data_IF_883164710783
#
_entry.id   IF_883164710783
#
_cell.length_a   1.000
_cell.length_b   1.000
_cell.length_c   1.000
_cell.angle_alpha   90.00
_cell.angle_beta   90.00
_cell.angle_gamma   90.00
#
_symmetry.space_group_name_H-M   'P 1'
#
loop_
_entity.id
_entity.type
_entity.pdbx_description
1 polymer ?
#
# COMPACT_ATOMS: atom_id res chain seq x y z
N UNK A 1 -1.55 19.11 5.07
CA UNK A 1 -1.26 17.75 3.88
C UNK A 1 -1.61 16.93 4.74
N UNK A 2 -1.94 15.55 3.91
CA UNK A 2 -3.05 14.45 4.09
C UNK A 2 -2.14 13.15 3.85
N UNK A 3 -0.48 12.56 4.69
CA UNK A 3 -0.74 10.90 4.08
C UNK A 3 -0.04 10.67 2.54
N UNK A 4 0.71 11.80 2.04
CA UNK A 4 1.27 12.16 0.61
C UNK A 4 -0.21 12.25 0.00
N UNK A 5 -0.92 12.58 0.16
CA UNK A 5 -1.94 13.16 -0.64
C UNK A 5 -2.87 14.68 0.09
N UNK A 6 -3.42 15.14 -1.37
CA UNK A 6 -4.12 16.28 -1.27
C UNK A 6 -5.42 16.33 -1.26
N UNK A 7 -6.13 17.02 -0.73
CA UNK A 7 -7.87 16.74 -0.66
C UNK A 7 -8.39 16.91 -1.79
N UNK A 8 -7.50 17.71 -3.16
CA UNK A 8 -7.67 18.19 -4.41
C UNK A 8 -7.51 16.54 -5.16
N UNK A 9 -6.35 16.35 -4.91
CA UNK A 9 -6.12 14.72 -5.23
C UNK A 9 -7.19 14.20 -5.03
N UNK A 10 -7.27 13.68 -4.06
CA UNK A 10 -8.32 12.76 -3.27
C UNK A 10 -9.69 12.88 -4.07
N UNK A 11 -10.58 14.55 -4.26
CA UNK A 11 -11.72 14.73 -4.83
C UNK A 11 -11.62 14.03 -6.43
N UNK A 12 -10.39 14.83 -7.09
CA UNK A 12 -10.12 14.64 -8.28
C UNK A 12 -10.14 12.93 -9.27
N UNK A 13 -9.45 12.34 -8.16
CA UNK A 13 -8.92 10.97 -8.55
C UNK A 13 -9.26 9.79 -7.93
N UNK A 14 -11.09 9.93 -7.16
CA UNK A 14 -11.82 9.19 -6.48
C UNK A 14 -13.13 9.51 -6.81
N UNK A 15 -13.99 8.41 -6.68
CA UNK A 15 -15.90 8.85 -6.26
C UNK A 15 -15.96 9.90 -5.14
N UNK A 16 -15.18 10.22 -4.60
CA UNK A 16 -15.33 10.92 -3.01
C UNK A 16 -15.90 12.54 -3.64
N UNK A 17 -16.46 12.63 -3.61
CA UNK A 17 -17.18 13.98 -4.68
C UNK A 17 -16.95 15.23 -3.49
N UNK A 18 -17.17 16.33 -4.08
CA UNK A 18 -17.00 17.61 -3.46
C UNK A 18 -18.16 18.04 -2.10
N UNK A 19 -19.10 16.78 -1.86
CA UNK A 19 -20.22 17.44 -0.85
C UNK A 19 -19.28 16.73 0.33
N UNK A 20 -18.42 15.60 0.09
CA UNK A 20 -18.25 14.93 1.33
C UNK A 20 -16.91 15.91 1.97
N UNK A 21 -17.40 16.09 3.32
CA UNK A 21 -16.25 16.52 4.07
C UNK A 21 -15.07 15.59 4.65
N UNK A 22 -13.60 16.13 4.22
CA UNK A 22 -12.37 15.24 4.16
C UNK A 22 -12.26 15.39 5.23
N UNK A 23 -12.43 15.90 6.46
CA UNK A 23 -12.49 15.46 8.14
C UNK A 23 -13.35 14.03 8.07
N UNK A 24 -14.37 13.78 7.40
CA UNK A 24 -14.51 11.96 7.62
C UNK A 24 -13.79 11.11 7.17
N UNK A 25 -13.25 11.61 5.98
CA UNK A 25 -12.26 10.72 5.31
C UNK A 25 -10.47 10.26 5.53
N UNK A 26 -10.27 11.38 6.45
CA UNK A 26 -8.79 11.88 7.10
C UNK A 26 -8.29 10.64 7.49
N UNK A 27 -9.47 9.46 8.56
CA UNK A 27 -8.88 8.62 9.73
C UNK A 27 -8.44 7.77 8.62
N UNK A 28 -9.12 7.22 7.71
CA UNK A 28 -9.00 6.44 6.26
C UNK A 28 -7.81 6.41 5.70
N UNK A 29 -7.47 7.87 4.92
CA UNK A 29 -6.42 7.80 4.33
C UNK A 29 -4.68 7.72 5.50
N UNK A 30 -4.80 8.02 7.05
CA UNK A 30 -4.33 8.04 8.06
C UNK A 30 -3.59 6.65 7.94
N UNK A 31 -4.75 5.20 8.04
CA UNK A 31 -5.02 4.36 8.59
C UNK A 31 -4.57 3.09 7.62
N UNK A 32 -4.68 3.73 5.89
CA UNK A 32 -4.27 3.22 4.88
C UNK A 32 -2.58 3.54 4.09
N UNK A 33 -2.61 4.73 4.66
CA UNK A 33 -0.46 4.50 4.62
C UNK A 33 -0.46 3.84 5.77
N UNK A 34 -0.39 3.90 6.60
CA UNK A 34 0.36 2.56 7.73
C UNK A 34 0.10 1.31 7.43
N UNK A 35 -1.01 0.78 6.97
CA UNK A 35 -1.32 -0.69 6.96
C UNK A 35 -0.88 -1.05 5.24
N UNK A 36 -0.79 -0.52 4.17
CA UNK A 36 -0.30 -0.72 3.28
C UNK A 36 0.90 -0.30 2.64
N UNK A 37 1.06 1.00 2.79
CA UNK A 37 2.30 1.74 2.04
C UNK A 37 3.71 1.62 2.83
N UNK A 38 3.29 1.48 4.85
CA UNK A 38 4.51 1.23 5.32
C UNK A 38 4.85 -0.11 5.36
N UNK A 39 4.46 -0.91 5.38
CA UNK A 39 5.19 -2.60 5.14
C UNK A 39 5.73 -2.67 4.01
N UNK A 40 5.32 -1.98 3.11
CA UNK A 40 6.37 -2.22 1.58
C UNK A 40 7.23 -1.45 1.54
N UNK A 41 7.41 -0.11 2.24
CA UNK A 41 8.47 1.01 2.56
C UNK A 41 9.40 0.26 3.09
N UNK A 42 9.50 -0.46 4.59
CA UNK A 42 9.31 -0.17 5.75
C UNK A 42 9.53 1.32 6.40
N UNK A 43 9.69 0.62 8.30
CA UNK A 43 9.24 1.78 8.71
C UNK A 43 9.91 3.19 8.98
N UNK A 44 11.24 3.00 8.34
CA UNK A 44 12.41 4.15 8.22
C UNK A 44 12.61 5.02 6.77
N UNK A 45 12.06 4.67 5.96
CA UNK A 45 12.02 4.48 4.76
C UNK A 45 10.47 5.41 4.48
N UNK A 46 9.43 4.94 5.25
CA UNK A 46 8.23 5.48 5.10
C UNK A 46 8.42 6.91 6.15
N UNK A 47 8.36 6.86 6.90
CA UNK A 47 8.75 8.07 7.67
C UNK A 47 9.62 9.07 7.05
N UNK A 48 10.66 8.88 6.79
CA UNK A 48 11.63 9.72 6.18
C UNK A 48 11.41 10.56 4.97
N UNK A 49 10.31 9.44 4.39
CA UNK A 49 9.72 10.25 3.07
C UNK A 49 8.49 10.73 3.23
N UNK A 50 7.85 10.75 4.24
CA UNK A 50 6.68 11.56 4.77
C UNK A 50 7.35 12.89 5.54
N UNK A 51 8.38 12.51 5.97
CA UNK A 51 9.31 14.22 6.78
C UNK A 51 9.33 15.06 5.44
N UNK A 52 9.83 14.56 4.53
CA UNK A 52 10.18 15.17 3.43
C UNK A 52 9.29 15.72 2.42
N UNK A 53 7.94 15.46 2.36
CA UNK A 53 7.08 15.17 1.66
C UNK A 53 6.47 16.61 2.28
N UNK A 54 6.21 16.28 3.75
CA UNK A 54 5.71 17.11 4.46
C UNK A 54 6.49 18.81 4.67
N UNK A 55 7.91 18.45 4.51
CA UNK A 55 8.50 19.86 4.40
C UNK A 55 8.71 20.69 2.70
N UNK A 56 8.43 19.69 1.79
CA UNK A 56 8.38 20.48 0.91
C UNK A 56 9.51 19.84 -0.19
N UNK A 57 10.84 19.25 0.75
CA UNK A 57 11.74 18.44 -0.22
C UNK A 57 12.01 17.55 -0.35
N UNK A 58 11.63 16.65 -0.71
CA UNK A 58 11.92 15.38 -1.59
C UNK A 58 12.41 15.99 -2.91
N UNK A 59 13.22 14.99 -3.12
CA UNK A 59 14.08 14.67 -4.33
C UNK A 59 13.41 14.37 -5.40
N UNK A 60 13.57 14.56 -6.63
CA UNK A 60 13.05 14.17 -8.03
C UNK A 60 12.70 12.77 -8.16
N UNK A 61 13.79 11.72 -7.92
CA UNK A 61 13.05 10.22 -7.79
C UNK A 61 11.89 10.13 -6.54
N UNK A 62 12.09 10.80 -5.47
CA UNK A 62 11.10 10.92 -4.02
C UNK A 62 9.93 11.31 -4.75
N UNK A 63 9.85 12.10 -5.17
CA UNK A 63 8.37 13.06 -5.85
C UNK A 63 8.11 11.67 -6.88
N UNK A 64 8.94 11.26 -7.67
CA UNK A 64 8.17 10.37 -8.73
C UNK A 64 7.79 8.77 -7.96
N UNK A 65 8.36 8.54 -6.37
CA UNK A 65 7.48 7.52 -6.19
C UNK A 65 6.35 7.94 -5.21
N UNK A 66 6.33 9.47 -4.95
CA UNK A 66 4.58 9.42 -4.28
C UNK A 66 3.94 9.50 -5.20
N UNK A 67 4.17 10.11 -6.85
CA UNK A 67 2.95 9.50 -7.57
C UNK A 67 2.57 7.93 -7.57
N UNK A 68 3.45 6.76 -7.36
CA UNK A 68 2.92 5.46 -7.61
C UNK A 68 2.06 5.28 -5.93
N UNK A 69 2.73 6.23 -4.49
CA UNK A 69 1.60 5.91 -3.71
C UNK A 69 0.40 6.20 -3.89
N UNK A 70 0.01 7.67 -3.98
CA UNK A 70 -1.10 8.47 -3.73
C UNK A 70 -2.02 7.68 -4.29
N UNK A 71 -2.36 7.02 -5.69
CA UNK A 71 -3.35 6.02 -5.80
C UNK A 71 -3.76 5.19 -5.25
N UNK A 72 -3.12 4.76 -4.34
CA UNK A 72 -3.06 3.44 -3.46
C UNK A 72 -3.92 3.89 -2.58
N UNK A 73 -3.40 4.98 -1.30
CA UNK A 73 -4.09 5.37 -0.39
C UNK A 73 -5.54 5.96 -0.58
N UNK A 74 -5.22 6.84 -1.90
CA UNK A 74 -6.57 7.69 -2.57
C UNK A 74 -8.22 6.06 -2.35
N UNK A 75 -7.54 5.27 -3.44
CA UNK A 75 -8.63 3.95 -3.56
C UNK A 75 -8.70 3.32 -2.41
N UNK A 76 -7.93 3.03 -1.42
CA UNK A 76 -8.21 2.18 0.12
C UNK A 76 -8.97 3.00 0.61
N UNK A 77 -8.31 4.59 1.06
CA UNK A 77 -9.26 5.16 1.89
C UNK A 77 -10.60 5.51 1.07
N UNK A 78 -11.04 5.53 0.05
CA UNK A 78 -11.83 5.03 -0.92
C UNK A 78 -13.09 4.30 -0.52
N UNK A 79 -12.52 2.76 -0.53
CA UNK A 79 -12.77 1.63 -0.24
C UNK A 79 -13.40 1.11 1.14
N UNK A 80 -12.49 1.63 2.40
CA UNK A 80 -12.96 2.21 3.34
C UNK A 80 -14.19 3.23 3.72
N UNK A 81 -13.94 4.38 3.26
CA UNK A 81 -14.83 5.38 3.01
C UNK A 81 -16.21 5.01 2.82
N UNK A 82 -17.00 4.09 2.05
CA UNK A 82 -17.85 3.17 1.69
C UNK A 82 -18.35 3.02 2.56
N UNK A 83 -17.76 2.21 3.37
CA UNK A 83 -18.03 1.52 4.28
C UNK A 83 -18.75 2.60 5.85
N UNK A 84 -17.53 3.01 6.19
CA UNK A 84 -17.77 3.94 7.33
C UNK A 84 -18.69 4.97 6.93
N UNK A 85 -19.05 5.36 5.91
CA UNK A 85 -19.76 6.57 5.22
C UNK A 85 -21.35 6.17 5.63
N UNK A 86 -21.19 4.80 5.27
CA UNK A 86 -22.83 4.04 5.12
C UNK A 86 -23.17 3.48 6.39
N UNK A 87 -22.73 3.24 7.62
CA UNK A 87 -22.56 2.52 8.54
C UNK A 87 -22.01 3.41 9.48
N UNK A 88 -22.84 4.26 10.43
CA UNK A 88 -22.17 5.51 11.18
C UNK A 88 -22.31 4.49 12.86
N UNK A 89 -21.52 4.16 13.91
CA UNK A 89 -21.32 3.70 14.89
C UNK A 89 -22.01 4.69 16.05
N UNK A 90 -23.16 4.97 16.66
CA UNK A 90 -23.61 6.04 17.49
C UNK A 90 -23.72 5.43 18.69
N UNK A 91 -23.90 6.16 19.86
CA UNK A 91 -24.05 5.56 21.58
C UNK A 91 -25.10 4.16 21.67
N UNK A 92 -26.31 4.09 20.31
CA UNK A 92 -27.50 3.27 20.47
C UNK A 92 -26.75 1.94 19.60
N UNK A 93 -25.50 1.60 18.68
CA UNK A 93 -25.19 0.88 18.28
C UNK A 93 -25.03 1.02 16.46
N UNK A 94 -24.61 0.71 15.89
CA UNK A 94 -24.83 0.47 14.44
C UNK A 94 -26.10 0.86 13.75
N UNK A 95 -25.52 2.31 13.14
CA UNK A 95 -26.83 3.03 12.25
C UNK A 95 -26.74 3.01 10.79
N UNK A 96 -28.00 2.99 9.91
CA UNK A 96 -27.70 3.26 8.60
C UNK A 96 -28.21 4.60 8.27
N UNK A 97 -26.94 5.53 7.61
CA UNK A 97 -27.68 6.69 7.59
C UNK A 97 -28.85 7.12 6.28
N UNK A 98 -30.37 7.75 6.84
CA UNK A 98 -31.06 7.87 5.97
C UNK A 98 -31.43 9.23 5.99
N UNK A 99 -31.32 9.88 4.81
CA UNK A 99 -32.09 11.38 4.54
C UNK A 99 -33.15 11.47 3.88
N UNK A 100 -34.14 12.32 4.36
CA UNK A 100 -35.33 12.47 3.77
C UNK A 100 -35.27 12.17 2.19
N UNK A 101 -34.68 12.08 1.10
CA UNK A 101 -34.52 12.30 0.16
C UNK A 101 -34.16 11.05 -0.35
N UNK A 102 -33.43 10.11 0.21
CA UNK A 102 -32.56 8.88 0.25
C UNK A 102 -32.82 7.65 0.61
N UNK A 103 -33.14 6.91 -0.13
CA UNK A 103 -32.54 5.40 0.10
C UNK A 103 -31.53 4.53 0.55
N UNK A 104 -31.84 3.63 1.44
CA UNK A 104 -30.20 3.05 1.84
C UNK A 104 -30.13 2.26 1.08
N UNK A 105 -28.71 2.31 0.62
CA UNK A 105 -27.46 1.38 -0.32
C UNK A 105 -28.00 -0.31 0.05
N UNK A 106 -27.70 -0.79 -0.99
CA UNK A 106 -28.00 -2.28 -1.07
C UNK A 106 -26.88 -2.76 -0.05
N UNK A 107 -26.91 -3.96 0.86
CA UNK A 107 -25.42 -4.44 1.19
C UNK A 107 -24.63 -4.99 -0.36
N UNK A 108 -25.45 -5.70 -0.71
CA UNK A 108 -24.62 -6.36 -2.56
C UNK A 108 -23.85 -4.96 -2.93
N UNK A 109 -24.68 -4.17 -3.24
CA UNK A 109 -23.97 -2.90 -4.02
C UNK A 109 -22.90 -2.15 -3.15
N UNK A 110 -22.61 -2.07 -1.67
CA UNK A 110 -21.63 -1.66 -0.59
C UNK A 110 -20.33 -2.67 -1.00
N UNK A 111 -21.14 -3.10 -1.40
CA UNK A 111 -19.20 -4.73 -1.30
C UNK A 111 -18.95 -4.78 -2.92
N UNK A 112 -20.12 -5.27 -3.34
CA UNK A 112 -19.24 -4.74 -4.78
C UNK A 112 -18.71 -3.42 -5.20
N UNK A 113 -18.92 -2.24 -4.61
CA UNK A 113 -17.98 -1.44 -5.19
C UNK A 113 -17.35 -1.47 -3.95
N UNK A 114 -17.09 -1.85 -2.84
CA UNK A 114 -15.52 -2.05 -1.64
C UNK A 114 -14.75 -2.94 -2.92
N UNK A 115 -15.04 -3.71 -3.37
CA UNK A 115 -14.51 -4.82 -3.97
C UNK A 115 -13.57 -4.24 -5.28
N UNK A 116 -14.64 -3.40 -6.12
CA UNK A 116 -14.00 -2.34 -7.07
C UNK A 116 -12.99 -1.58 -6.78
N UNK A 117 -12.96 -1.61 -5.85
CA UNK A 117 -11.97 -0.24 -5.11
C UNK A 117 -10.85 -0.47 -4.72
N UNK A 118 -10.92 -1.51 -4.04
CA UNK A 118 -9.63 -2.85 -3.79
C UNK A 118 -9.19 -3.15 -4.57
N UNK A 119 -9.64 -4.24 -6.27
CA UNK A 119 -9.25 -4.12 -7.05
C UNK A 119 -8.28 -3.07 -7.80
N UNK A 120 -8.75 -1.57 -7.61
CA UNK A 120 -7.94 -0.74 -8.34
C UNK A 120 -6.41 -0.64 -7.61
N UNK A 121 -6.79 -0.28 -5.92
CA UNK A 121 -6.13 -0.51 -5.19
C UNK A 121 -4.72 -1.44 -5.34
N UNK A 122 -5.27 -2.75 -5.66
CA UNK A 122 -4.10 -3.66 -5.61
C UNK A 122 -4.11 -3.71 -7.01
N UNK A 123 -3.75 -3.19 -7.71
CA UNK A 123 -3.32 -2.88 -9.53
C UNK A 123 -2.11 -1.50 -9.06
N UNK A 124 -2.53 -0.64 -8.08
CA UNK A 124 -1.17 0.26 -8.15
C UNK A 124 -0.26 -0.08 -6.80
N UNK A 125 -0.75 -1.25 -6.20
CA UNK A 125 0.06 -1.71 -5.01
C UNK A 125 1.21 -2.46 -6.09
N UNK A 126 0.71 -3.26 -7.08
CA UNK A 126 1.48 -4.15 -7.59
C UNK A 126 2.59 -3.13 -8.52
N UNK A 127 2.18 -2.28 -8.99
CA UNK A 127 2.75 -1.24 -9.80
C UNK A 127 4.10 -0.53 -9.19
N UNK A 128 3.43 0.12 -7.47
CA UNK A 128 4.81 0.20 -6.91
C UNK A 128 5.32 -0.74 -6.21
N UNK A 129 5.32 -1.70 -5.66
CA UNK A 129 6.00 -2.56 -5.68
C UNK A 129 7.43 -3.06 -6.83
N UNK A 130 6.29 -3.49 -7.84
CA UNK A 130 7.41 -3.44 -9.38
C UNK A 130 8.53 -2.26 -9.56
N UNK A 131 7.74 -0.87 -9.40
CA UNK A 131 8.52 0.11 -9.45
C UNK A 131 9.94 0.14 -8.25
N UNK A 132 9.96 -0.09 -7.28
CA UNK A 132 10.75 0.24 -5.76
C UNK A 132 11.48 -1.51 -6.19
N UNK A 133 11.43 -2.40 -7.09
CA UNK A 133 12.50 -4.04 -7.39
C UNK A 133 13.26 -3.53 -8.12
N UNK A 134 12.69 -2.62 -9.49
CA UNK A 134 13.78 -2.23 -10.25
C UNK A 134 14.25 -1.26 -10.41
N UNK A 135 13.84 -0.19 -9.36
CA UNK A 135 14.51 0.92 -9.26
C UNK A 135 15.21 1.05 -8.21
N UNK A 136 15.62 -0.03 -7.39
CA UNK A 136 16.05 0.57 -5.68
C UNK A 136 17.40 1.00 -4.97
N UNK A 137 18.10 0.95 -6.73
CA UNK A 137 19.12 1.41 -6.24
C UNK A 137 19.34 3.09 -6.53
N UNK A 138 18.11 3.86 -6.30
CA UNK A 138 18.09 5.17 -6.48
C UNK A 138 17.35 5.47 -5.07
N UNK A 139 16.79 4.23 -4.11
CA UNK A 139 16.59 4.90 -3.31
C UNK A 139 17.40 3.70 -1.66
N UNK A 140 18.13 4.79 -1.62
CA UNK A 140 19.10 3.60 -0.54
C UNK A 140 18.75 3.62 1.07
N UNK A 141 18.33 4.16 1.38
CA UNK A 141 17.74 4.36 2.92
C UNK A 141 16.52 2.50 2.73
N UNK A 142 15.99 2.49 1.16
CA UNK A 142 14.91 1.58 1.32
C UNK A 142 15.71 -0.17 0.84
N UNK A 143 16.93 0.26 0.71
CA UNK A 143 17.74 -0.95 0.47
C UNK A 143 18.57 -1.09 1.89
N UNK A 144 18.67 0.07 2.89
CA UNK A 144 19.82 -0.11 3.97
C UNK A 144 19.34 -0.92 4.93
N UNK A 145 20.21 -1.72 5.99
CA UNK A 145 20.14 -2.58 6.76
C UNK A 145 19.07 -1.74 7.96
N UNK A 146 19.56 -0.98 8.07
CA UNK A 146 18.04 0.24 9.27
C UNK A 146 16.48 -0.07 9.03
N UNK A 147 15.97 -0.23 7.41
CA UNK A 147 15.20 -0.61 7.15
C UNK A 147 14.82 -1.79 6.79
N UNK A 148 14.65 -2.81 8.35
CA UNK A 148 14.83 -4.30 8.22
C UNK A 148 13.14 -4.61 8.35
N UNK A 149 11.86 -4.03 8.69
CA UNK A 149 10.29 -4.19 8.55
C UNK A 149 9.71 -3.76 7.27
N UNK A 150 10.55 -4.13 6.15
CA UNK A 150 9.47 -4.23 4.98
C UNK A 150 9.16 -5.69 4.72
N UNK A 151 8.24 -5.87 4.15
CA UNK A 151 7.43 -6.99 3.30
C UNK A 151 8.42 -7.22 2.33
N UNK A 152 8.90 -6.18 1.35
CA UNK A 152 9.97 -6.33 0.44
C UNK A 152 11.54 -6.18 0.72
N UNK A 153 11.81 -7.67 1.56
CA UNK A 153 13.33 -6.96 1.86
C UNK A 153 14.38 -7.16 0.39
N UNK A 154 15.00 -6.13 0.23
CA UNK A 154 15.42 -6.50 -0.73
C UNK A 154 16.70 -6.62 -0.05
N UNK A 155 17.12 -8.07 -1.04
CA UNK A 155 18.17 -8.66 -0.91
C UNK A 155 19.80 -8.35 -1.28
N UNK A 156 20.68 -7.98 -0.26
CA UNK A 156 21.67 -7.48 -0.35
C UNK A 156 22.64 -8.18 -1.46
N UNK A 157 21.99 -9.68 -1.99
CA UNK A 157 22.42 -10.39 -2.83
C UNK A 157 22.18 -10.85 -4.06
N UNK A 158 21.20 -9.73 -4.57
CA UNK A 158 20.23 -10.04 -5.80
C UNK A 158 19.11 -10.83 -5.49
N UNK A 159 18.87 -11.68 -4.55
CA UNK A 159 17.66 -12.35 -4.84
C UNK A 159 16.57 -11.62 -3.81
N UNK A 160 15.42 -11.64 -4.29
CA UNK A 160 14.06 -10.82 -3.55
C UNK A 160 13.15 -12.15 -3.14
N UNK A 161 13.49 -12.64 -2.32
CA UNK A 161 11.72 -13.77 -2.15
C UNK A 161 11.19 -12.90 -1.65
N UNK A 162 10.11 -12.66 -2.56
CA UNK A 162 8.76 -12.49 -1.64
C UNK A 162 8.02 -13.58 -0.73
N UNK A 163 7.82 -13.06 -0.11
CA UNK A 163 7.48 -14.73 0.92
C UNK A 163 5.95 -14.98 0.80
N UNK A 164 5.30 -15.04 -0.59
CA UNK A 164 4.27 -15.57 -1.47
C UNK A 164 4.32 -16.00 -2.51
N UNK A 165 5.72 -16.86 -2.78
CA UNK A 165 5.83 -17.37 -3.85
C UNK A 165 5.65 -17.14 -5.29
N UNK A 166 5.69 -15.75 -5.68
CA UNK A 166 5.32 -15.79 -7.15
C UNK A 166 6.67 -15.32 -7.53
N UNK A 167 7.82 -14.87 -7.18
CA UNK A 167 9.12 -15.06 -7.96
C UNK A 167 10.31 -16.42 -7.77
N UNK A 168 10.08 -17.05 -8.79
CA UNK A 168 11.25 -18.00 -9.01
C UNK A 168 12.35 -17.45 -9.18
N UNK A 169 13.52 -17.66 -8.52
CA UNK A 169 14.85 -16.87 -8.73
C UNK A 169 15.44 -17.80 -9.80
N UNK A 170 15.12 -17.93 -10.92
CA UNK A 170 16.38 -18.23 -11.87
C UNK A 170 17.75 -18.24 -11.85
N UNK A 171 18.12 -19.53 -10.68
CA UNK A 171 19.10 -19.95 -10.92
C UNK A 171 20.65 -19.32 -10.32
N UNK A 172 20.71 -18.10 -9.49
CA UNK A 172 21.68 -17.07 -9.02
C UNK A 172 21.55 -17.10 -7.37
N UNK A 173 20.62 -18.07 -7.07
CA UNK A 173 21.23 -17.87 -5.23
C UNK A 173 22.24 -19.30 -5.29
N UNK A 174 23.62 -18.71 -5.63
CA UNK A 174 24.43 -19.48 -5.19
C UNK A 174 25.45 -19.36 -4.67
N UNK A 175 25.00 -19.33 -2.89
CA UNK A 175 25.37 -19.54 -1.51
C UNK A 175 26.67 -20.22 -1.66
N UNK A 176 27.42 -20.22 -1.22
CA UNK A 176 28.55 -20.61 -0.92
C UNK A 176 28.09 -21.48 0.84
N UNK A 177 27.90 -22.62 0.88
CA UNK A 177 27.32 -23.31 1.83
C UNK A 177 27.45 -24.86 1.31
N UNK A 178 29.14 -25.52 1.62
CA UNK A 178 29.33 -26.68 1.11
C UNK A 178 28.89 -27.01 2.39
N UNK A 179 27.21 -28.19 2.16
CA UNK A 179 27.25 -29.20 3.62
C UNK A 179 27.02 -30.59 2.24
N UNK A 180 28.25 -31.36 1.81
CA UNK A 180 27.92 -32.88 1.25
C UNK A 180 26.99 -33.39 1.90
N UNK A 181 26.47 -33.68 1.49
CA UNK A 181 25.57 -35.24 1.39
C UNK A 181 25.80 -35.90 -0.13
N UNK A 182 26.97 -36.97 0.41
CA UNK A 182 26.74 -37.54 -1.10
C UNK A 182 25.59 -38.91 -0.09
N UNK A 183 24.68 -38.49 -1.54
CA UNK A 183 23.16 -39.59 -1.11
C UNK A 183 23.87 -41.00 -2.60
N UNK A 184 24.79 -41.91 -2.30
CA UNK A 184 24.80 -42.74 -3.49
C UNK A 184 23.73 -43.93 -3.51
N UNK A 185 22.55 -43.66 -4.06
CA UNK A 185 21.98 -44.64 -4.23
C UNK A 185 22.61 -46.20 -5.00
N UNK A 186 23.09 -47.32 -4.19
CA UNK A 186 23.32 -48.03 -4.91
C UNK A 186 21.55 -49.18 -5.38
N UNK A 187 21.77 -49.56 -6.92
CA UNK A 187 20.85 -49.79 -7.37
C UNK A 187 21.26 -51.46 -7.41
N UNK A 188 20.59 -52.25 -6.64
CA UNK A 188 20.29 -53.65 -7.14
C UNK A 188 19.03 -53.87 -7.45
#
# INVERSE_FOLDING_TARGET
MLYFITETYLKNNTPITANVDVNNVTPYLATQAQLRIMPILGTTFYNDLLTKYNAQTLDPDEEVLVTFIQPIIAWRAAEDAVFGLSLQLKNKGLQTQFGDNSSSVDRGTIAFSMEHYAQKAAFFEQRLIRYLLKNRALYPIFTGTTNRDTDLRPMIDGCSCLSNGLLECNGLCGGAGNNGYNNSILII
#
